data_IF_295731312046
#
_entry.id   IF_295731312046
#
_cell.length_a   1.000
_cell.length_b   1.000
_cell.length_c   1.000
_cell.angle_alpha   90.00
_cell.angle_beta   90.00
_cell.angle_gamma   90.00
#
_symmetry.space_group_name_H-M   'P 1'
#
loop_
_entity.id
_entity.type
_entity.pdbx_description
1 polymer ?
#
# COMPACT_ATOMS: atom_id res chain seq x y z
N UNK A 1 38.75 -3.88 17.46
CA UNK A 1 38.01 -3.64 18.59
C UNK A 1 37.03 -2.47 18.59
N UNK A 2 36.06 -2.06 18.15
CA UNK A 2 35.40 -1.15 18.52
C UNK A 2 34.13 -1.26 19.79
N UNK A 3 34.83 -0.31 20.57
CA UNK A 3 34.67 -0.74 21.92
C UNK A 3 33.19 -0.43 22.23
N UNK A 4 32.70 -1.06 23.71
CA UNK A 4 31.65 -1.19 24.05
C UNK A 4 30.98 -0.06 24.25
N UNK A 5 31.28 1.06 24.05
CA UNK A 5 30.68 2.68 24.47
C UNK A 5 29.88 3.21 23.29
N UNK A 6 29.55 2.41 21.64
CA UNK A 6 29.71 2.61 20.57
C UNK A 6 28.00 1.56 20.64
N UNK A 7 27.61 0.96 20.93
CA UNK A 7 26.60 0.10 21.51
C UNK A 7 24.57 0.71 21.41
N UNK A 8 24.43 0.96 20.33
CA UNK A 8 23.08 1.86 21.08
C UNK A 8 22.11 0.87 20.25
N UNK A 9 20.98 0.73 20.98
CA UNK A 9 19.49 0.22 20.92
C UNK A 9 18.83 0.91 19.70
N UNK A 10 18.55 0.11 18.80
CA UNK A 10 17.72 0.94 17.41
C UNK A 10 16.25 0.49 17.54
N UNK A 11 15.98 2.00 17.29
CA UNK A 11 14.43 2.47 17.59
C UNK A 11 13.55 2.79 16.22
N UNK A 12 13.42 2.06 15.59
CA UNK A 12 11.94 2.58 14.91
C UNK A 12 10.83 3.53 15.10
N UNK A 13 9.68 3.13 16.38
CA UNK A 13 8.49 3.39 16.94
C UNK A 13 8.35 4.20 18.01
N UNK A 14 7.68 4.67 18.41
CA UNK A 14 7.08 5.48 19.27
C UNK A 14 6.92 4.64 20.75
N UNK A 15 6.37 3.42 20.60
CA UNK A 15 6.22 2.73 21.40
C UNK A 15 7.22 2.48 22.13
N UNK A 16 7.01 2.26 23.56
CA UNK A 16 8.09 1.94 24.77
C UNK A 16 8.58 0.38 24.69
N UNK A 17 7.35 -0.23 24.65
CA UNK A 17 7.52 -1.64 24.55
C UNK A 17 8.81 -2.28 23.52
N UNK A 18 9.11 -1.77 23.03
CA UNK A 18 10.43 -1.73 22.00
C UNK A 18 11.67 -0.98 22.63
N UNK A 19 11.76 -0.18 23.59
CA UNK A 19 12.93 0.28 24.07
C UNK A 19 13.34 -0.45 24.92
N UNK A 20 14.89 -0.50 24.96
CA UNK A 20 15.87 -1.06 25.45
C UNK A 20 16.37 0.14 26.53
N UNK A 21 15.70 0.47 27.73
CA UNK A 21 16.16 2.12 28.68
C UNK A 21 17.60 1.61 29.35
N UNK A 22 18.07 0.26 29.64
CA UNK A 22 19.10 0.53 30.06
C UNK A 22 20.14 0.36 29.08
N UNK A 23 20.25 0.67 28.32
CA UNK A 23 21.27 0.85 27.42
C UNK A 23 21.10 2.48 26.48
N UNK A 24 22.29 2.84 25.39
CA UNK A 24 22.39 4.38 24.75
C UNK A 24 21.30 4.07 23.56
N UNK A 25 20.19 5.14 23.44
CA UNK A 25 19.62 4.71 22.45
C UNK A 25 19.76 5.13 20.90
N UNK A 26 19.00 4.72 19.81
CA UNK A 26 19.28 4.95 18.45
C UNK A 26 18.35 5.30 17.38
N UNK A 27 17.37 6.22 17.63
CA UNK A 27 15.71 6.64 16.94
C UNK A 27 16.15 6.87 15.29
N UNK A 28 15.66 6.01 14.68
CA UNK A 28 15.68 6.02 13.01
C UNK A 28 15.22 7.18 12.42
N UNK A 29 14.46 7.79 13.20
CA UNK A 29 14.22 9.12 12.94
C UNK A 29 13.10 9.75 14.02
N UNK A 30 12.93 11.22 13.59
CA UNK A 30 12.03 11.76 14.79
C UNK A 30 10.28 11.37 15.37
N UNK A 31 10.24 10.87 14.22
CA UNK A 31 8.68 10.08 14.59
C UNK A 31 8.58 8.95 15.55
N UNK A 32 9.92 8.54 16.20
CA UNK A 32 10.20 7.95 17.00
C UNK A 32 9.62 8.55 18.50
N UNK A 33 9.90 10.01 18.86
CA UNK A 33 9.30 10.74 19.89
C UNK A 33 8.47 11.19 19.60
N UNK A 34 7.40 11.12 20.90
CA UNK A 34 6.13 12.17 20.97
C UNK A 34 6.06 12.74 21.93
N UNK A 35 4.54 13.44 22.18
CA UNK A 35 4.89 14.25 23.51
C UNK A 35 4.63 13.35 24.82
N UNK A 36 3.94 11.99 24.54
CA UNK A 36 4.00 10.76 25.73
C UNK A 36 5.32 10.42 26.19
N UNK A 37 6.08 10.70 25.36
CA UNK A 37 7.92 9.51 25.73
C UNK A 37 9.10 11.06 26.16
N UNK A 38 8.64 11.85 25.92
CA UNK A 38 9.90 13.03 25.98
C UNK A 38 10.14 13.33 26.84
N UNK A 39 9.33 13.24 27.93
CA UNK A 39 9.95 13.61 29.48
C UNK A 39 10.76 12.56 29.81
N UNK A 40 10.42 10.85 29.50
CA UNK A 40 11.01 9.99 29.52
C UNK A 40 12.43 10.00 29.15
N UNK A 41 12.62 11.15 28.09
CA UNK A 41 14.01 10.78 27.80
C UNK A 41 15.36 11.88 27.87
N UNK A 42 14.91 12.83 28.96
CA UNK A 42 15.51 14.29 29.45
C UNK A 42 16.65 13.57 29.87
N UNK A 43 16.83 12.26 30.33
CA UNK A 43 17.70 12.22 31.65
C UNK A 43 18.38 10.72 30.80
N UNK A 44 18.13 10.60 29.51
CA UNK A 44 18.50 9.64 28.43
C UNK A 44 19.39 9.72 26.81
N UNK A 45 20.70 8.81 27.29
CA UNK A 45 21.79 9.17 26.23
C UNK A 45 20.93 8.38 24.96
N UNK A 46 20.26 9.23 24.11
CA UNK A 46 19.88 9.31 22.98
C UNK A 46 20.39 9.84 21.58
N UNK A 47 20.27 9.05 20.58
CA UNK A 47 20.57 10.50 19.34
C UNK A 47 19.18 10.22 18.17
N UNK A 48 19.17 10.85 17.49
CA UNK A 48 18.25 10.63 16.26
C UNK A 48 19.68 10.20 15.03
N UNK A 49 18.97 9.21 14.24
CA UNK A 49 19.41 9.07 13.12
C UNK A 49 19.80 10.38 12.04
N UNK A 50 20.82 11.16 11.93
CA UNK A 50 20.78 12.10 11.10
C UNK A 50 22.06 11.37 9.80
N UNK A 51 21.08 11.15 8.38
CA UNK A 51 22.15 10.78 7.63
C UNK A 51 22.07 10.63 6.03
N UNK A 52 22.51 10.84 4.98
CA UNK A 52 21.93 10.77 3.64
C UNK A 52 20.75 10.43 2.76
N UNK A 53 19.79 9.18 3.72
CA UNK A 53 18.72 8.65 3.73
C UNK A 53 17.23 9.87 3.76
N UNK A 54 17.47 10.69 4.73
CA UNK A 54 16.43 11.63 4.45
C UNK A 54 16.87 12.83 2.98
N UNK A 55 17.75 12.54 2.52
CA UNK A 55 17.77 13.76 1.07
C UNK A 55 16.66 13.53 0.50
N UNK A 56 16.61 14.63 -0.06
CA UNK A 56 15.35 14.40 -1.72
C UNK A 56 16.42 13.64 -2.54
N UNK A 57 17.66 13.98 -3.07
CA UNK A 57 18.34 13.06 -3.92
C UNK A 57 18.70 11.70 -3.96
N UNK A 58 18.81 11.55 -2.76
CA UNK A 58 19.38 10.15 -2.05
C UNK A 58 17.81 9.34 -2.57
N UNK A 59 16.94 10.19 -1.92
CA UNK A 59 15.32 9.54 -2.20
C UNK A 59 14.44 9.25 -3.65
N UNK A 60 14.97 10.05 -4.59
CA UNK A 60 14.86 9.97 -5.89
C UNK A 60 16.11 8.98 -6.49
N UNK A 61 17.02 8.52 -6.42
CA UNK A 61 18.11 7.46 -6.64
C UNK A 61 17.44 6.13 -6.13
N UNK A 62 17.03 6.02 -4.53
CA UNK A 62 16.57 5.30 -4.30
C UNK A 62 14.83 4.91 -5.11
N UNK A 63 14.15 5.22 -5.61
CA UNK A 63 13.13 5.42 -5.98
C UNK A 63 12.92 4.63 -7.45
N UNK A 64 14.67 5.37 -8.16
CA UNK A 64 14.52 5.16 -9.53
C UNK A 64 15.29 3.35 -9.52
N UNK A 65 16.11 3.50 -8.22
CA UNK A 65 16.55 1.50 -8.01
C UNK A 65 15.37 0.97 -7.75
N UNK A 66 14.31 0.78 -6.97
CA UNK A 66 13.25 -0.05 -6.62
C UNK A 66 12.82 -0.49 -7.92
N UNK A 67 12.26 0.83 -9.20
CA UNK A 67 11.99 0.46 -10.14
C UNK A 67 12.23 -0.28 -11.05
N UNK A 68 13.80 -0.24 -11.10
CA UNK A 68 14.57 -1.11 -11.84
C UNK A 68 14.69 -2.58 -11.36
N UNK A 69 14.63 -2.87 -9.82
CA UNK A 69 14.44 -4.18 -9.47
C UNK A 69 12.76 -4.58 -9.58
N UNK A 70 11.98 -3.49 -9.64
CA UNK A 70 10.61 -4.30 -9.48
C UNK A 70 10.70 -4.60 -11.18
N UNK A 71 11.18 -3.61 -12.15
CA UNK A 71 10.59 -4.31 -13.78
C UNK A 71 11.36 -5.91 -13.78
N UNK A 72 12.38 -5.83 -13.03
CA UNK A 72 13.40 -7.21 -13.40
C UNK A 72 12.63 -8.51 -12.31
N UNK A 73 12.58 -8.31 -11.30
CA UNK A 73 12.00 -9.32 -10.34
C UNK A 73 10.23 -9.41 -10.86
N UNK A 74 9.72 -8.22 -11.14
CA UNK A 74 8.38 -8.58 -11.89
C UNK A 74 8.54 -9.83 -12.91
N UNK A 75 9.42 -9.88 -14.12
CA UNK A 75 9.57 -10.68 -15.48
C UNK A 75 9.73 -12.04 -14.52
N UNK A 76 10.76 -12.19 -13.71
CA UNK A 76 10.68 -13.59 -12.95
C UNK A 76 9.91 -13.93 -12.22
N UNK A 77 9.01 -13.32 -11.37
CA UNK A 77 8.19 -14.05 -10.10
C UNK A 77 7.01 -14.08 -11.46
N UNK A 78 6.85 -13.83 -12.27
CA UNK A 78 5.66 -14.35 -13.29
C UNK A 78 5.89 -15.28 -13.86
N UNK A 79 6.88 -15.71 -14.24
CA UNK A 79 7.18 -17.08 -14.98
C UNK A 79 7.29 -17.87 -14.13
N UNK A 80 7.67 -17.58 -13.03
CA UNK A 80 8.09 -19.00 -11.81
C UNK A 80 6.63 -19.17 -11.00
N UNK A 81 5.43 -17.96 -10.86
CA UNK A 81 4.30 -17.91 -10.87
C UNK A 81 3.11 -19.29 -12.05
N UNK A 82 3.86 -18.53 -13.09
CA UNK A 82 3.29 -19.33 -14.44
C UNK A 82 3.26 -20.64 -14.34
N UNK A 83 4.02 -20.93 -13.97
CA UNK A 83 5.34 -22.77 -13.45
C UNK A 83 4.57 -23.34 -12.31
N UNK A 84 4.28 -22.51 -11.28
CA UNK A 84 3.66 -22.94 -9.78
C UNK A 84 2.58 -23.00 -10.05
N UNK A 85 1.75 -22.23 -10.70
CA UNK A 85 0.38 -22.61 -10.55
C UNK A 85 -0.17 -23.49 -11.73
N UNK A 86 0.26 -23.59 -12.43
CA UNK A 86 0.21 -24.47 -14.00
C UNK A 86 -0.82 -23.79 -14.90
N UNK A 87 -0.54 -22.35 -15.04
CA UNK A 87 -1.44 -21.19 -16.03
C UNK A 87 -0.05 -20.87 -16.86
N UNK A 88 -0.73 -20.12 -18.03
CA UNK A 88 -0.07 -18.97 -18.74
C UNK A 88 -0.63 -18.01 -18.80
N UNK A 89 -0.49 -17.14 -18.16
CA UNK A 89 -0.31 -15.37 -17.70
C UNK A 89 -0.02 -14.83 -18.35
N UNK A 90 -0.17 -13.76 -19.56
CA UNK A 90 1.15 -12.70 -19.72
C UNK A 90 1.65 -11.76 -18.61
N UNK A 91 2.59 -11.48 -19.15
CA UNK A 91 3.13 -10.37 -17.91
C UNK A 91 2.39 -9.42 -17.31
N UNK A 92 2.07 -8.90 -18.65
CA UNK A 92 0.27 -7.62 -18.32
C UNK A 92 -0.16 -7.78 -17.35
N UNK A 93 -0.86 -9.61 -17.53
CA UNK A 93 -2.07 -9.30 -16.35
C UNK A 93 -0.85 -10.30 -15.29
N UNK A 94 0.11 -10.57 -14.99
CA UNK A 94 0.95 -10.45 -13.59
C UNK A 94 1.68 -9.39 -13.12
N UNK A 95 1.73 -8.37 -14.05
CA UNK A 95 1.59 -6.89 -13.28
C UNK A 95 0.26 -6.31 -13.02
N UNK A 96 -0.79 -6.09 -13.33
CA UNK A 96 -2.06 -6.14 -12.65
C UNK A 96 -2.02 -7.13 -11.47
N UNK A 97 -1.78 -7.84 -11.40
CA UNK A 97 -2.38 -8.63 -10.04
C UNK A 97 -1.42 -8.51 -8.98
N UNK A 98 -0.32 -8.78 -8.86
CA UNK A 98 0.81 -8.72 -8.22
C UNK A 98 1.71 -7.43 -8.24
N UNK A 99 1.54 -6.28 -9.26
CA UNK A 99 2.43 -5.59 -9.65
C UNK A 99 2.20 -4.69 -8.41
N UNK A 100 1.17 -4.12 -7.95
CA UNK A 100 1.11 -2.56 -7.25
C UNK A 100 1.41 -3.43 -5.74
N UNK A 101 1.41 -4.51 -5.29
CA UNK A 101 1.94 -5.33 -4.15
C UNK A 101 3.27 -5.09 -4.26
N UNK A 102 4.08 -5.94 -5.19
CA UNK A 102 5.21 -5.70 -5.94
C UNK A 102 6.60 -4.58 -5.21
N UNK A 103 5.50 -3.90 -5.90
CA UNK A 103 6.06 -2.05 -6.01
C UNK A 103 6.46 -1.68 -4.97
N UNK A 104 5.34 -2.01 -3.59
CA UNK A 104 5.66 -1.57 -2.39
C UNK A 104 6.12 -2.67 -1.67
N UNK A 105 6.20 -3.48 -2.13
CA UNK A 105 7.23 -4.17 -0.73
C UNK A 105 8.59 -4.18 -0.92
N UNK A 106 8.92 -3.96 -2.61
CA UNK A 106 10.57 -3.47 -3.04
C UNK A 106 10.65 -2.11 -1.99
N UNK A 107 9.89 -0.83 -1.97
CA UNK A 107 10.07 0.16 -1.40
C UNK A 107 10.47 0.02 -0.09
N UNK A 108 9.20 -0.53 0.58
CA UNK A 108 9.24 -0.77 1.85
C UNK A 108 10.86 -1.63 2.31
N UNK A 109 11.03 -2.27 1.64
CA UNK A 109 12.21 -3.40 2.53
C UNK A 109 13.67 -2.71 2.13
N UNK A 110 13.41 -2.08 0.89
CA UNK A 110 14.84 -0.74 0.84
C UNK A 110 15.30 0.15 1.51
N UNK A 111 13.66 0.53 1.79
CA UNK A 111 13.87 2.19 2.58
C UNK A 111 14.32 1.21 4.33
N UNK A 112 13.49 0.53 4.74
CA UNK A 112 14.15 0.01 6.09
C UNK A 112 15.28 -0.51 6.10
N UNK A 113 16.33 -1.27 4.79
CA UNK A 113 17.31 -1.41 4.74
C UNK A 113 18.39 -0.31 4.79
N UNK A 114 18.12 0.40 3.88
CA UNK A 114 18.63 1.58 4.10
C UNK A 114 19.19 2.86 5.72
N UNK A 115 17.56 2.45 6.29
CA UNK A 115 18.11 2.96 7.65
C UNK A 115 18.71 2.16 8.64
N UNK A 116 18.61 0.79 8.50
CA UNK A 116 19.36 -0.40 9.05
C UNK A 116 20.74 -0.05 8.48
N UNK A 117 21.33 0.12 7.54
CA UNK A 117 22.58 0.45 6.94
C UNK A 117 23.39 1.42 7.80
N UNK A 118 22.15 2.87 7.70
CA UNK A 118 22.65 4.02 7.94
C UNK A 118 23.04 4.05 9.58
N UNK A 119 22.50 3.06 9.97
CA UNK A 119 22.57 2.86 11.53
C UNK A 119 24.00 1.89 11.85
N UNK A 120 24.15 1.41 10.96
CA UNK A 120 25.08 0.45 11.64
C UNK A 120 26.74 1.14 10.71
N UNK A 121 26.67 2.44 10.12
CA UNK A 121 28.04 2.85 9.62
C UNK A 121 28.53 3.18 11.24
N UNK A 122 27.79 4.25 11.95
CA UNK A 122 28.62 4.94 12.91
C UNK A 122 28.68 4.12 14.39
N UNK A 123 27.51 3.11 14.09
CA UNK A 123 26.87 2.74 15.61
C UNK A 123 26.96 0.48 15.07
N UNK A 124 27.19 0.08 16.50
CA UNK A 124 27.14 -1.18 16.38
C UNK A 124 25.08 -1.21 16.83
N UNK A 125 24.39 -2.27 16.83
CA UNK A 125 23.42 -2.25 16.79
C UNK A 125 22.88 -3.42 17.60
N UNK A 126 22.07 -3.17 18.10
CA UNK A 126 21.60 -4.11 19.74
C UNK A 126 19.68 -3.80 19.65
N UNK A 127 18.99 -4.81 19.73
CA UNK A 127 17.78 -4.70 19.95
C UNK A 127 16.85 -5.30 21.81
N UNK A 128 16.46 -4.48 22.29
CA UNK A 128 15.72 -4.56 23.03
C UNK A 128 15.12 -6.68 22.92
N UNK A 129 15.08 -7.46 23.85
CA UNK A 129 15.00 -9.06 24.04
C UNK A 129 12.97 -8.75 23.93
N UNK A 130 12.54 -9.61 22.94
CA UNK A 130 11.22 -9.45 22.69
C UNK A 130 10.54 -10.85 22.13
N UNK A 131 10.14 -11.62 22.91
CA UNK A 131 9.35 -12.88 22.14
C UNK A 131 7.98 -12.64 21.46
N UNK A 132 8.04 -12.48 20.12
CA UNK A 132 6.93 -12.20 19.42
C UNK A 132 6.32 -13.39 19.55
N UNK A 133 5.06 -13.85 19.80
CA UNK A 133 3.89 -14.92 19.57
C UNK A 133 3.52 -15.36 18.38
N UNK A 134 3.90 -14.38 17.59
CA UNK A 134 3.89 -14.44 15.68
C UNK A 134 5.06 -13.67 15.34
N UNK A 135 5.98 -14.09 14.67
CA UNK A 135 7.14 -13.54 14.41
C UNK A 135 7.47 -13.03 13.06
N UNK A 136 6.68 -13.54 12.50
CA UNK A 136 6.43 -13.59 10.61
C UNK A 136 5.99 -12.33 9.96
N UNK A 137 6.52 -12.25 9.04
CA UNK A 137 6.79 -11.14 7.80
C UNK A 137 5.14 -11.13 7.31
N UNK A 138 4.84 -12.13 7.03
CA UNK A 138 3.20 -13.03 5.90
C UNK A 138 2.26 -11.71 5.85
N UNK A 139 1.96 -12.08 5.03
CA UNK A 139 0.50 -11.01 4.89
C UNK A 139 -0.62 -12.07 3.94
N UNK A 140 -1.82 -11.47 3.96
CA UNK A 140 -3.15 -12.28 3.19
C UNK A 140 -2.97 -11.60 2.26
N UNK A 141 -3.63 -10.78 1.69
CA UNK A 141 -3.39 -9.97 0.39
C UNK A 141 -2.97 -8.31 0.60
N UNK A 142 -2.70 -7.69 -0.97
CA UNK A 142 -2.12 -6.61 -0.71
C UNK A 142 -2.68 -5.07 0.41
N UNK A 143 -4.05 -5.22 1.16
CA UNK A 143 -4.50 -4.37 1.59
C UNK A 143 -4.05 -4.90 3.55
N UNK A 144 -4.00 -5.96 3.73
CA UNK A 144 -3.27 -6.64 5.03
C UNK A 144 -1.78 -6.24 4.92
N UNK A 145 -1.36 -6.57 3.81
CA UNK A 145 0.19 -6.13 3.85
C UNK A 145 0.60 -4.33 3.97
N UNK A 146 -0.25 -3.87 3.08
CA UNK A 146 -0.53 -2.34 3.45
C UNK A 146 -0.93 -1.51 5.00
N UNK A 147 -1.51 -2.29 5.35
CA UNK A 147 -2.02 -2.33 6.57
C UNK A 147 -0.82 -2.48 7.70
N UNK A 148 0.12 -3.26 7.32
CA UNK A 148 0.89 -4.00 8.39
C UNK A 148 1.98 -3.50 8.30
N UNK A 149 2.43 -2.86 6.98
CA UNK A 149 3.12 -2.05 6.61
C UNK A 149 3.81 -0.52 7.06
N UNK A 150 2.81 -0.25 8.16
CA UNK A 150 2.47 1.13 8.69
C UNK A 150 2.07 0.97 10.13
N UNK A 151 2.36 -0.53 10.91
CA UNK A 151 2.05 -1.00 12.26
C UNK A 151 3.79 -1.06 12.79
N UNK A 152 3.43 -0.57 14.03
CA UNK A 152 4.64 -0.47 14.38
C UNK A 152 5.50 -2.40 14.80
N UNK A 153 4.40 -3.17 14.97
CA UNK A 153 5.34 -4.58 15.46
C UNK A 153 5.68 -5.20 14.11
N UNK A 154 4.87 -4.85 12.94
CA UNK A 154 5.62 -5.52 11.64
C UNK A 154 6.98 -4.50 11.66
N UNK A 155 6.89 -3.31 11.82
CA UNK A 155 8.29 -2.96 11.26
C UNK A 155 9.30 -2.89 12.09
N UNK A 156 8.93 -3.52 13.61
CA UNK A 156 10.43 -4.30 14.56
C UNK A 156 10.23 -5.30 14.26
N UNK A 157 9.24 -6.26 13.85
CA UNK A 157 9.81 -7.93 13.25
C UNK A 157 10.70 -7.31 11.87
N UNK A 158 10.36 -6.99 10.79
CA UNK A 158 11.38 -6.75 9.76
C UNK A 158 12.69 -6.38 9.63
N UNK A 159 12.75 -4.66 10.70
CA UNK A 159 13.94 -4.49 11.12
C UNK A 159 15.06 -5.35 12.16
N UNK A 160 14.38 -6.52 12.44
CA UNK A 160 14.91 -7.42 13.28
C UNK A 160 15.57 -8.58 12.11
N UNK A 161 14.77 -8.99 11.26
CA UNK A 161 14.88 -9.63 10.54
C UNK A 161 15.92 -9.45 9.39
N UNK A 162 16.02 -8.05 8.90
CA UNK A 162 16.94 -7.26 8.03
C UNK A 162 18.04 -7.46 8.80
N UNK A 163 18.32 -7.20 10.32
CA UNK A 163 19.50 -6.56 11.16
C UNK A 163 20.03 -8.50 11.12
N UNK A 164 19.44 -9.36 11.33
CA UNK A 164 19.78 -10.79 10.70
C UNK A 164 20.51 -11.75 9.72
N UNK A 165 19.65 -10.70 8.74
CA UNK A 165 20.61 -11.30 7.07
C UNK A 165 21.79 -10.35 7.00
N UNK A 166 21.65 -9.00 7.51
CA UNK A 166 22.71 -7.92 7.44
C UNK A 166 23.65 -8.61 8.07
N UNK A 167 23.53 -9.43 9.06
CA UNK A 167 25.18 -10.14 9.86
C UNK A 167 25.89 -10.88 9.55
N UNK A 168 24.63 -11.58 9.42
CA UNK A 168 25.17 -13.07 8.97
C UNK A 168 25.27 -12.92 7.51
N UNK A 169 25.27 -12.55 6.36
CA UNK A 169 25.00 -12.23 5.06
C UNK A 169 24.70 -13.79 4.21
N UNK A 170 23.77 -14.69 5.33
CA UNK A 170 23.30 -15.59 4.84
C UNK A 170 22.02 -15.83 4.62
N UNK A 171 21.89 -16.58 3.17
CA UNK A 171 20.64 -16.42 1.97
C UNK A 171 20.31 -17.65 1.93
N UNK A 172 20.56 -18.72 3.10
CA UNK A 172 19.92 -19.96 3.20
C UNK A 172 18.54 -20.03 3.45
N UNK A 173 17.56 -20.49 2.74
CA UNK A 173 15.69 -20.35 3.29
C UNK A 173 15.89 -21.43 4.45
N UNK A 174 16.36 -21.71 5.41
CA UNK A 174 16.45 -22.74 6.55
C UNK A 174 15.46 -21.68 7.60
N UNK A 175 15.97 -20.34 7.34
CA UNK A 175 15.13 -19.85 8.79
C UNK A 175 13.64 -19.80 8.69
N UNK A 176 13.25 -20.55 7.45
CA UNK A 176 12.29 -20.41 7.44
C UNK A 176 11.18 -21.18 8.30
N UNK A 177 11.86 -22.53 8.86
CA UNK A 177 11.42 -23.42 9.35
C UNK A 177 11.43 -22.71 10.72
N UNK A 178 12.10 -21.79 11.35
CA UNK A 178 12.33 -21.30 12.70
C UNK A 178 11.08 -20.30 13.10
N UNK A 179 9.96 -19.66 11.62
CA UNK A 179 9.27 -18.35 11.91
C UNK A 179 7.85 -19.21 12.92
N UNK A 180 7.81 -18.43 14.39
CA UNK A 180 6.80 -18.82 14.62
C UNK A 180 5.15 -18.27 14.01
N UNK A 181 4.39 -18.68 13.43
CA UNK A 181 2.89 -17.81 12.71
C UNK A 181 1.66 -18.55 13.13
N UNK A 182 0.50 -17.59 13.95
CA UNK A 182 -0.61 -17.86 14.17
C UNK A 182 -1.36 -18.44 12.77
N UNK A 183 -1.47 -19.87 12.63
CA UNK A 183 -2.51 -20.27 11.96
C UNK A 183 -3.72 -19.33 12.09
N UNK A 184 -4.54 -19.15 10.46
CA UNK A 184 -5.87 -18.59 10.19
C UNK A 184 -6.79 -19.80 10.96
N UNK A 185 -7.46 -18.88 11.66
CA UNK A 185 -8.83 -19.84 12.46
C UNK A 185 -9.82 -19.24 11.69
N UNK A 186 -10.83 -19.86 10.61
CA UNK A 186 -11.57 -19.58 9.56
C UNK A 186 -13.30 -19.10 10.22
N UNK A 187 -12.86 -19.86 11.51
CA UNK A 187 -14.05 -19.86 12.53
C UNK A 187 -14.48 -18.55 13.50
N UNK A 188 -13.42 -17.17 13.58
CA UNK A 188 -13.63 -16.74 14.45
C UNK A 188 -13.89 -14.89 13.68
N UNK A 189 -14.16 -15.05 12.39
CA UNK A 189 -14.48 -13.51 12.00
C UNK A 189 -15.83 -13.53 11.59
N UNK A 190 -16.72 -12.80 13.03
CA UNK A 190 -17.34 -11.85 13.51
C UNK A 190 -19.03 -12.80 12.98
N UNK A 191 -19.59 -13.09 14.25
CA UNK A 191 -20.71 -12.78 14.15
C UNK A 191 -21.67 -11.98 13.62
N UNK A 192 -21.13 -10.65 13.86
CA UNK A 192 -22.02 -9.42 13.62
C UNK A 192 -21.75 -9.29 11.82
N UNK A 193 -20.83 -9.73 11.08
CA UNK A 193 -20.69 -9.41 9.88
C UNK A 193 -21.75 -10.91 8.90
N UNK A 194 -22.26 -11.40 9.90
CA UNK A 194 -22.92 -12.74 9.07
C UNK A 194 -24.53 -11.91 8.35
N UNK A 195 -25.14 -10.84 8.94
CA UNK A 195 -26.20 -10.41 8.41
C UNK A 195 -26.45 -9.70 7.32
N UNK A 196 -25.13 -8.90 7.06
CA UNK A 196 -24.63 -8.37 6.34
C UNK A 196 -24.27 -8.34 4.99
N UNK A 197 -23.71 -9.60 5.33
CA UNK A 197 -23.44 -10.88 4.00
C UNK A 197 -24.40 -11.86 3.61
N UNK A 198 -25.21 -11.73 4.35
CA UNK A 198 -26.85 -12.61 4.15
C UNK A 198 -27.91 -11.77 3.50
N UNK A 199 -27.42 -10.60 3.61
CA UNK A 199 -28.19 -9.44 2.38
C UNK A 199 -27.70 -9.47 1.13
N UNK A 200 -26.49 -9.14 1.65
CA UNK A 200 -25.56 -8.95 0.29
C UNK A 200 -25.71 -10.44 -0.79
N UNK A 201 -26.20 -11.64 0.10
CA UNK A 201 -25.87 -12.44 -0.74
C UNK A 201 -27.48 -13.10 -1.21
N UNK A 202 -28.52 -12.01 -0.94
CA UNK A 202 -29.39 -12.49 -1.06
C UNK A 202 -30.14 -11.57 -2.49
N UNK A 203 -29.29 -10.59 -2.23
CA UNK A 203 -29.45 -9.39 -3.48
C UNK A 203 -27.95 -9.83 -4.80
N UNK A 204 -27.40 -10.67 -4.24
CA UNK A 204 -26.46 -11.79 -5.06
C UNK A 204 -27.06 -12.35 -6.06
N UNK A 205 -28.44 -13.52 -5.28
CA UNK A 205 -29.23 -14.19 -5.66
C UNK A 205 -29.92 -13.68 -6.58
N UNK A 206 -30.34 -12.32 -6.81
CA UNK A 206 -31.26 -11.47 -7.39
C UNK A 206 -30.33 -11.23 -8.86
N UNK A 207 -29.11 -11.07 -8.84
CA UNK A 207 -28.19 -10.72 -9.66
C UNK A 207 -27.74 -12.20 -10.56
N UNK A 208 -27.94 -12.98 -10.04
CA UNK A 208 -27.31 -14.24 -10.38
C UNK A 208 -28.91 -14.54 -11.29
N UNK A 209 -29.46 -13.81 -11.31
CA UNK A 209 -30.78 -14.42 -12.07
C UNK A 209 -31.05 -14.09 -13.33
N UNK A 210 -30.03 -13.10 -13.75
CA UNK A 210 -29.51 -12.23 -15.01
C UNK A 210 -28.30 -12.72 -15.30
N UNK A 211 -28.30 -14.28 -16.00
CA UNK A 211 -26.69 -14.42 -17.16
C UNK A 211 -26.02 -13.90 -18.02
N UNK A 212 -27.33 -12.58 -18.60
CA UNK A 212 -27.11 -11.99 -19.70
C UNK A 212 -25.84 -10.96 -19.27
N UNK A 213 -25.44 -10.60 -18.04
CA UNK A 213 -24.17 -9.96 -17.77
C UNK A 213 -22.59 -10.64 -18.50
N UNK A 214 -22.69 -11.69 -18.61
CA UNK A 214 -21.50 -12.67 -19.17
C UNK A 214 -21.41 -12.10 -20.44
N UNK A 215 -22.60 -11.97 -21.14
CA UNK A 215 -22.53 -10.94 -22.76
C UNK A 215 -22.02 -10.16 -22.94
N UNK A 216 -21.75 -8.89 -22.09
CA UNK A 216 -21.83 -7.90 -21.35
C UNK A 216 -20.61 -7.58 -22.56
N UNK A 217 -20.31 -6.94 -23.44
CA UNK A 217 -19.03 -6.13 -24.28
C UNK A 217 -18.23 -5.10 -23.50
N UNK A 218 -19.19 -4.80 -22.53
CA UNK A 218 -18.44 -3.44 -21.63
C UNK A 218 -18.14 -4.23 -20.10
N UNK A 219 -17.28 -3.88 -19.39
CA UNK A 219 -17.55 -3.73 -18.07
C UNK A 219 -17.03 -2.40 -17.26
N UNK A 220 -17.61 -2.32 -15.97
CA UNK A 220 -17.30 -0.89 -15.51
C UNK A 220 -17.22 -1.66 -14.17
N UNK A 221 -16.35 -0.70 -13.26
CA UNK A 221 -15.61 -0.82 -11.67
C UNK A 221 -15.51 0.51 -11.14
N UNK A 222 -15.92 0.43 -10.06
CA UNK A 222 -15.36 1.85 -9.54
C UNK A 222 -14.90 3.30 -10.03
N UNK A 223 -15.99 3.51 -11.28
CA UNK A 223 -16.16 4.06 -12.44
C UNK A 223 -15.90 5.60 -11.73
N UNK A 224 -16.50 6.07 -10.45
CA UNK A 224 -16.47 7.14 -9.77
C UNK A 224 -17.38 8.30 -10.40
N UNK A 225 -18.69 7.77 -11.06
CA UNK A 225 -19.12 8.54 -12.21
C UNK A 225 -20.43 9.53 -11.07
N UNK A 226 -20.91 10.38 -11.05
CA UNK A 226 -22.51 11.03 -11.11
C UNK A 226 -23.00 10.51 -9.65
N UNK A 227 -24.20 10.21 -9.94
CA UNK A 227 -25.35 9.33 -9.44
C UNK A 227 -25.52 8.09 -10.10
N UNK A 228 -26.39 7.18 -9.31
CA UNK A 228 -27.15 5.61 -9.67
C UNK A 228 -27.48 6.15 -11.26
N UNK A 229 -28.34 7.00 -11.31
CA UNK A 229 -28.92 7.26 -12.77
C UNK A 229 -27.80 7.48 -14.01
N UNK A 230 -26.88 8.32 -13.46
CA UNK A 230 -25.78 8.88 -14.56
C UNK A 230 -24.98 7.18 -15.01
N UNK A 231 -24.82 6.17 -13.93
CA UNK A 231 -24.33 5.20 -14.10
C UNK A 231 -25.24 4.60 -15.22
N UNK A 232 -25.93 4.48 -14.71
CA UNK A 232 -27.32 3.51 -15.63
C UNK A 232 -27.80 4.51 -17.21
N UNK A 233 -27.24 5.49 -17.36
CA UNK A 233 -26.84 6.12 -18.75
C UNK A 233 -26.50 5.55 -19.29
N UNK A 234 -24.95 5.56 -19.04
CA UNK A 234 -24.03 4.85 -19.33
C UNK A 234 -24.03 3.85 -19.88
N UNK A 235 -24.44 2.92 -18.89
CA UNK A 235 -25.18 1.51 -19.42
C UNK A 235 -26.09 1.18 -20.90
N UNK A 236 -27.10 2.14 -20.31
CA UNK A 236 -28.33 1.75 -21.52
C UNK A 236 -27.35 2.47 -22.86
N UNK A 237 -26.53 3.38 -22.93
CA UNK A 237 -25.99 3.57 -24.17
C UNK A 237 -25.39 3.29 -24.48
N UNK A 238 -24.53 2.54 -23.56
CA UNK A 238 -23.44 0.88 -24.44
C UNK A 238 -23.90 -0.06 -24.77
N UNK A 239 -25.56 -0.20 -24.41
CA UNK A 239 -26.29 -1.36 -24.91
C UNK A 239 -25.74 -2.85 -23.80
N UNK A 240 -25.65 -2.46 -22.35
CA UNK A 240 -24.88 -2.97 -21.75
C UNK A 240 -25.99 -3.12 -20.45
N UNK A 241 -25.65 -4.95 -19.58
CA UNK A 241 -26.73 -4.20 -18.34
C UNK A 241 -25.64 -3.94 -17.28
N UNK A 242 -26.84 -3.37 -16.57
CA UNK A 242 -25.49 -2.96 -15.37
C UNK A 242 -25.08 -4.12 -14.59
N UNK A 243 -24.02 -4.19 -14.78
CA UNK A 243 -23.42 -5.26 -13.50
C UNK A 243 -22.86 -4.61 -12.57
N UNK A 244 -23.11 -5.21 -11.37
CA UNK A 244 -22.15 -4.66 -9.81
C UNK A 244 -21.61 -5.76 -9.53
N UNK A 245 -20.21 -5.42 -9.64
CA UNK A 245 -19.05 -6.47 -8.58
C UNK A 245 -19.46 -6.58 -7.25
N UNK A 246 -20.04 -7.87 -6.34
CA UNK A 246 -20.78 -7.94 -5.37
C UNK A 246 -19.89 -8.49 -4.11
N UNK A 247 -18.21 -8.73 -4.66
CA UNK A 247 -17.28 -9.72 -3.71
C UNK A 247 -17.50 -9.11 -2.70
N UNK A 248 -17.88 -9.47 -1.33
CA UNK A 248 -17.73 -8.78 0.05
C UNK A 248 -16.25 -8.61 -0.04
N UNK A 249 -15.62 -7.28 0.26
CA UNK A 249 -14.52 -6.98 0.26
C UNK A 249 -13.97 -7.56 1.46
N UNK A 250 -14.04 -8.15 2.44
CA UNK A 250 -13.20 -9.29 3.27
C UNK A 250 -12.05 -9.34 2.51
N UNK A 251 -11.08 -9.76 3.43
CA UNK A 251 -10.05 -9.87 3.09
C UNK A 251 -9.94 -12.10 2.40
N UNK A 252 -9.02 -12.11 1.32
CA UNK A 252 -8.94 -13.49 1.20
C UNK A 252 -7.97 -13.74 1.78
N UNK A 253 -7.86 -15.04 2.99
CA UNK A 253 -6.97 -15.72 3.95
C UNK A 253 -7.00 -16.92 3.26
N UNK A 254 -5.64 -17.47 3.12
CA UNK A 254 -4.99 -18.98 3.25
C UNK A 254 -4.14 -19.10 4.39
N UNK A 255 -3.95 -19.99 4.65
CA UNK A 255 -2.61 -20.35 5.77
C UNK A 255 -1.40 -20.21 5.19
N UNK A 256 -0.60 -19.99 5.79
CA UNK A 256 0.70 -20.14 4.97
C UNK A 256 1.45 -21.17 4.88
N UNK A 257 2.46 -21.89 4.13
CA UNK A 257 2.38 -23.01 4.26
C UNK A 257 4.10 -22.87 3.34
N UNK A 258 4.92 -23.65 4.55
CA UNK A 258 6.45 -23.39 4.45
C UNK A 258 6.90 -24.35 3.53
N UNK A 259 6.64 -25.51 3.52
CA UNK A 259 7.02 -26.32 2.52
C UNK A 259 6.37 -26.35 0.64
N UNK A 260 5.55 -25.41 0.86
CA UNK A 260 5.15 -25.19 -0.54
C UNK A 260 5.90 -23.40 -0.86
N UNK A 261 6.31 -22.92 0.02
CA UNK A 261 7.14 -21.18 0.18
C UNK A 261 8.61 -21.80 -0.35
N UNK A 262 9.46 -22.99 -0.32
CA UNK A 262 10.57 -23.65 -0.05
C UNK A 262 11.16 -23.96 -1.46
N UNK A 263 9.68 -24.52 -2.33
CA UNK A 263 9.88 -24.43 -3.99
C UNK A 263 10.03 -23.23 -4.66
N UNK A 264 9.51 -22.34 -4.41
CA UNK A 264 9.91 -20.79 -4.92
C UNK A 264 11.21 -20.89 -4.93
N UNK A 265 11.88 -20.52 -6.93
CA UNK A 265 12.83 -20.68 -6.80
C UNK A 265 13.04 -19.37 -7.57
N UNK A 266 13.62 -18.44 -6.55
CA UNK A 266 13.70 -16.70 -7.00
C UNK A 266 15.67 -16.70 -6.99
N UNK A 267 16.42 -16.39 -8.20
CA UNK A 267 17.30 -15.68 -7.79
C UNK A 267 17.86 -14.93 -7.41
N UNK A 268 19.03 -14.84 -6.58
CA UNK A 268 19.52 -13.99 -5.36
C UNK A 268 20.92 -13.75 -5.84
N UNK A 269 21.46 -13.93 -7.21
CA UNK A 269 22.92 -14.09 -7.67
C UNK A 269 23.01 -12.74 -8.46
N UNK A 270 22.66 -11.41 -7.71
CA UNK A 270 22.47 -10.36 -8.45
C UNK A 270 23.89 -9.02 -7.53
N UNK A 271 24.30 -8.33 -8.46
CA UNK A 271 25.46 -7.19 -7.70
C UNK A 271 25.20 -6.83 -6.44
N UNK A 272 24.20 -6.15 -6.33
CA UNK A 272 23.22 -5.61 -5.15
C UNK A 272 22.73 -6.03 -3.94
N UNK A 273 23.68 -5.71 -2.90
CA UNK A 273 23.33 -6.58 -1.46
C UNK A 273 21.51 -6.00 -1.15
N UNK A 274 21.26 -4.56 -1.49
CA UNK A 274 19.77 -4.50 -1.76
C UNK A 274 18.69 -5.40 -2.22
N UNK A 275 19.14 -5.41 -3.23
CA UNK A 275 18.03 -6.29 -4.31
C UNK A 275 18.41 -7.41 -3.58
N UNK A 276 19.28 -8.24 -3.52
CA UNK A 276 19.49 -9.88 -3.00
C UNK A 276 18.95 -9.78 -1.68
N UNK A 277 18.96 -8.97 -0.80
CA UNK A 277 17.98 -9.21 0.28
C UNK A 277 16.32 -8.93 0.33
N UNK A 278 16.29 -7.68 -0.94
CA UNK A 278 14.49 -7.89 -1.63
C UNK A 278 14.50 -9.30 -1.97
N UNK A 279 14.92 -9.97 -2.86
CA UNK A 279 14.57 -10.95 -2.95
C UNK A 279 14.53 -12.26 -2.57
N UNK A 280 14.93 -12.41 -1.57
CA UNK A 280 15.38 -13.02 -0.71
C UNK A 280 13.86 -13.37 0.55
N UNK A 281 14.05 -12.18 1.40
CA UNK A 281 12.70 -11.75 1.50
C UNK A 281 11.71 -11.89 1.01
N UNK A 282 11.76 -11.98 -0.08
CA UNK A 282 10.28 -12.25 -1.10
C UNK A 282 9.17 -13.59 -0.94
N UNK A 283 10.06 -14.66 -0.55
CA UNK A 283 9.69 -16.17 -0.36
C UNK A 283 8.83 -15.67 1.00
N UNK A 284 9.07 -15.35 2.51
CA UNK A 284 8.67 -15.01 3.30
C UNK A 284 7.13 -13.93 3.21
N UNK A 285 7.43 -12.87 2.68
CA UNK A 285 6.62 -11.80 2.72
C UNK A 285 5.91 -11.97 1.51
N UNK A 286 5.83 -13.02 0.56
CA UNK A 286 4.69 -12.87 -0.46
C UNK A 286 3.07 -13.15 -0.45
N UNK A 287 2.21 -12.26 -0.30
CA UNK A 287 0.89 -12.75 -0.11
C UNK A 287 0.21 -13.87 -0.36
N UNK A 288 -0.04 -14.82 0.75
CA UNK A 288 -0.61 -15.84 0.78
C UNK A 288 -1.93 -15.65 -0.11
N UNK A 289 -2.59 -14.45 -0.81
CA UNK A 289 -3.33 -15.04 -1.71
C UNK A 289 -2.59 -15.22 -3.45
N UNK A 290 -1.40 -14.81 -3.04
CA UNK A 290 -0.80 -15.15 -4.45
C UNK A 290 0.11 -16.51 -4.90
N UNK A 291 0.22 -17.34 -3.91
CA UNK A 291 0.67 -18.68 -3.74
C UNK A 291 -0.02 -19.76 -3.18
N UNK A 292 -0.46 -19.75 -1.97
CA UNK A 292 -1.51 -20.82 -1.03
C UNK A 292 -2.59 -20.65 -1.69
N UNK A 293 -3.10 -19.43 -2.17
CA UNK A 293 -4.71 -19.16 -1.75
C UNK A 293 -4.97 -18.87 -3.65
N UNK A 294 -4.54 -18.91 -4.25
CA UNK A 294 -4.23 -18.69 -5.53
C UNK A 294 -5.80 -19.30 -6.21
N UNK A 295 -5.63 -20.40 -5.64
CA UNK A 295 -6.55 -21.12 -7.22
C UNK A 295 -7.87 -21.15 -6.49
N UNK A 296 -7.92 -21.03 -5.37
CA UNK A 296 -9.27 -20.69 -4.57
C UNK A 296 -9.92 -19.43 -5.15
N UNK A 297 -9.14 -18.19 -4.94
CA UNK A 297 -9.40 -17.23 -5.86
C UNK A 297 -9.90 -16.84 -7.10
N UNK A 298 -9.63 -18.17 -8.08
CA UNK A 298 -9.70 -18.12 -9.58
C UNK A 298 -11.55 -18.82 -9.36
N UNK A 299 -11.34 -20.21 -8.39
CA UNK A 299 -12.67 -20.66 -8.65
C UNK A 299 -13.72 -19.94 -8.04
N UNK A 300 -13.45 -19.02 -7.04
CA UNK A 300 -14.25 -17.85 -6.54
C UNK A 300 -14.94 -17.24 -7.95
N UNK A 301 -13.57 -16.54 -8.61
CA UNK A 301 -14.06 -15.77 -9.70
C UNK A 301 -15.03 -16.06 -11.03
N UNK A 302 -14.79 -18.15 -11.02
CA UNK A 302 -15.57 -18.38 -12.17
C UNK A 302 -17.02 -18.67 -11.39
N UNK A 303 -16.91 -18.40 -10.42
CA UNK A 303 -18.70 -18.54 -9.79
C UNK A 303 -19.44 -17.66 -9.82
N UNK A 304 -18.94 -16.18 -10.16
CA UNK A 304 -19.25 -14.98 -10.57
C UNK A 304 -19.91 -14.37 -11.74
N UNK A 305 -21.03 -13.68 -11.79
CA UNK A 305 -21.33 -13.20 -13.03
C UNK A 305 -21.03 -12.07 -13.92
N UNK A 306 -19.80 -11.95 -13.82
CA UNK A 306 -19.28 -10.99 -14.45
C UNK A 306 -19.27 -11.37 -15.87
N UNK A 307 -18.69 -10.59 -16.81
CA UNK A 307 -18.41 -10.89 -18.32
C UNK A 307 -17.31 -11.67 -18.30
N UNK A 308 -17.62 -12.99 -19.13
CA UNK A 308 -16.46 -13.69 -19.63
C UNK A 308 -15.36 -13.72 -20.52
N UNK A 309 -15.71 -12.57 -21.48
CA UNK A 309 -14.59 -11.77 -22.17
C UNK A 309 -14.95 -10.05 -22.70
N UNK A 310 -15.27 -9.74 -21.99
CA UNK A 310 -15.43 -8.37 -22.37
C UNK A 310 -14.51 -7.62 -22.90
N UNK A 311 -15.21 -6.78 -24.40
CA UNK A 311 -14.48 -6.08 -25.66
C UNK A 311 -13.52 -5.33 -24.40
N UNK A 312 -14.11 -3.91 -23.61
CA UNK A 312 -13.95 -3.18 -23.10
C UNK A 312 -13.73 -3.17 -22.00
N UNK A 313 -12.68 -2.98 -20.53
CA UNK A 313 -13.27 -2.69 -18.94
C UNK A 313 -12.93 -1.25 -19.00
N UNK A 314 -13.48 -0.23 -18.19
CA UNK A 314 -13.43 0.69 -17.21
C UNK A 314 -13.01 0.71 -15.90
N UNK A 315 -12.35 1.20 -15.29
CA UNK A 315 -11.85 1.16 -14.20
C UNK A 315 -11.31 2.61 -13.51
N UNK A 316 -11.34 3.35 -12.72
CA UNK A 316 -10.88 4.03 -12.08
C UNK A 316 -9.80 3.73 -11.16
N UNK A 317 -9.97 2.46 -10.34
CA UNK A 317 -8.98 2.54 -9.07
C UNK A 317 -9.39 0.82 -9.18
N UNK A 318 -8.26 0.15 -9.68
CA UNK A 318 -8.30 -1.33 -9.44
C UNK A 318 -6.63 -1.66 -8.34
N UNK A 319 -6.00 -1.20 -7.82
CA UNK A 319 -4.85 -1.53 -7.22
C UNK A 319 -4.55 -2.35 -5.99
N UNK A 320 -5.92 -1.91 -4.90
CA UNK A 320 -6.11 -2.68 -4.03
C UNK A 320 -7.14 -3.52 -3.83
N UNK A 321 -7.56 -3.76 -4.67
CA UNK A 321 -8.53 -4.82 -4.88
C UNK A 321 -8.56 -5.97 -5.31
N UNK A 322 -8.32 -6.90 -4.01
CA UNK A 322 -7.36 -8.59 -3.94
C UNK A 322 -8.13 -9.38 -5.13
N UNK A 323 -9.33 -9.40 -5.27
CA UNK A 323 -9.82 -10.29 -5.95
C UNK A 323 -10.43 -9.73 -7.60
N UNK A 324 -10.86 -8.28 -7.80
CA UNK A 324 -10.68 -7.75 -9.06
C UNK A 324 -9.56 -8.08 -10.11
N UNK A 325 -8.25 -7.64 -9.46
CA UNK A 325 -7.48 -7.62 -10.02
C UNK A 325 -6.93 -8.60 -10.78
N UNK A 326 -7.28 -9.90 -10.22
CA UNK A 326 -7.38 -11.67 -10.82
C UNK A 326 -8.45 -11.63 -11.64
N UNK A 327 -9.71 -10.90 -11.69
CA UNK A 327 -10.64 -11.31 -12.72
C UNK A 327 -10.08 -10.47 -14.25
N UNK A 328 -9.52 -9.05 -13.76
CA UNK A 328 -9.08 -8.12 -14.43
C UNK A 328 -8.18 -8.84 -15.26
N UNK A 329 -7.17 -9.29 -14.44
CA UNK A 329 -5.83 -10.37 -15.22
C UNK A 329 -6.48 -11.27 -16.50
N UNK A 330 -7.28 -11.98 -15.70
CA UNK A 330 -7.87 -13.05 -16.85
C UNK A 330 -8.15 -12.71 -17.82
N UNK A 331 -9.39 -11.42 -18.15
CA UNK A 331 -10.02 -10.66 -19.09
C UNK A 331 -8.71 -10.05 -19.97
N UNK A 332 -7.78 -9.33 -19.67
CA UNK A 332 -7.03 -8.49 -20.16
C UNK A 332 -5.66 -9.92 -20.91
N UNK A 333 -5.57 -11.21 -20.37
CA UNK A 333 -5.02 -11.83 -20.72
C UNK A 333 -5.62 -13.00 -21.89
N UNK A 334 -7.10 -12.75 -22.12
CA UNK A 334 -7.80 -13.06 -23.18
C UNK A 334 -8.28 -11.77 -24.36
N UNK A 335 -7.35 -10.70 -24.28
CA UNK A 335 -7.71 -9.65 -25.06
C UNK A 335 -8.08 -8.46 -24.74
N UNK A 336 -8.85 -8.50 -23.45
CA UNK A 336 -9.86 -7.17 -23.19
C UNK A 336 -9.25 -5.79 -23.19
N UNK A 337 -9.25 -4.82 -23.24
CA UNK A 337 -8.39 -3.79 -23.38
C UNK A 337 -8.89 -2.53 -22.02
N UNK A 338 -8.23 -2.41 -21.30
CA UNK A 338 -8.31 -1.50 -20.37
C UNK A 338 -8.18 -0.08 -20.59
N UNK A 339 -9.05 0.35 -20.26
CA UNK A 339 -9.24 1.62 -19.70
C UNK A 339 -9.15 2.17 -18.35
N UNK A 340 -8.26 3.62 -18.17
CA UNK A 340 -8.38 3.20 -16.70
C UNK A 340 -8.54 5.14 -16.55
N UNK A 341 -9.06 5.42 -15.35
CA UNK A 341 -9.61 7.07 -14.80
C UNK A 341 -8.83 7.49 -13.92
N UNK A 342 -8.92 8.04 -14.08
CA UNK A 342 -7.46 9.73 -12.75
C UNK A 342 -8.85 9.43 -11.92
N UNK A 343 -8.47 9.04 -10.19
CA UNK A 343 -9.33 8.78 -9.45
C UNK A 343 -8.97 9.86 -8.29
N UNK A 344 -8.04 10.76 -8.38
CA UNK A 344 -7.69 11.42 -6.85
C UNK A 344 -6.75 12.11 -7.56
N UNK A 345 -6.55 13.24 -6.59
CA UNK A 345 -5.26 14.16 -6.90
C UNK A 345 -3.75 13.39 -7.07
N UNK A 346 -2.77 14.39 -7.49
CA UNK A 346 -1.53 14.23 -7.26
C UNK A 346 -0.94 13.56 -8.76
N UNK A 347 -1.62 13.25 -9.32
CA UNK A 347 -1.55 12.85 -10.80
C UNK A 347 -1.44 14.08 -11.65
N UNK A 348 -0.05 13.61 -12.23
CA UNK A 348 0.29 14.56 -13.39
C UNK A 348 1.34 16.06 -12.30
N UNK A 349 1.00 15.83 -11.37
CA UNK A 349 1.64 16.89 -10.07
C UNK A 349 2.76 16.55 -9.24
N UNK A 350 2.70 15.40 -8.38
CA UNK A 350 4.06 15.03 -7.69
C UNK A 350 5.20 13.94 -8.79
N UNK A 351 6.52 14.44 -8.36
CA UNK A 351 7.11 14.07 -8.49
C UNK A 351 7.48 12.35 -8.26
N UNK A 352 7.73 11.44 -9.21
CA UNK A 352 7.13 10.12 -9.68
C UNK A 352 6.82 9.30 -8.59
N UNK A 353 4.97 9.46 -9.42
CA UNK A 353 3.94 9.41 -8.58
C UNK A 353 4.05 7.76 -9.24
N UNK A 354 3.91 6.91 -8.10
CA UNK A 354 3.93 5.14 -8.24
C UNK A 354 2.72 4.64 -8.69
N UNK A 355 1.47 5.23 -8.59
CA UNK A 355 0.37 4.73 -9.07
C UNK A 355 0.38 4.90 -10.29
N UNK A 356 0.30 5.88 -10.87
CA UNK A 356 0.36 6.94 -12.23
C UNK A 356 1.07 5.34 -13.15
N UNK A 357 2.33 5.11 -12.64
CA UNK A 357 3.29 4.59 -13.81
C UNK A 357 2.79 3.26 -13.77
N UNK A 358 1.87 2.51 -12.74
CA UNK A 358 1.65 1.66 -12.56
C UNK A 358 0.41 1.61 -13.51
N UNK A 359 -0.42 2.59 -13.18
CA UNK A 359 -2.08 2.40 -13.86
C UNK A 359 -2.04 2.59 -15.46
N UNK A 360 -0.34 3.41 -15.94
CA UNK A 360 -0.27 3.76 -17.11
C UNK A 360 0.39 2.44 -17.69
N UNK A 361 1.46 1.90 -16.78
CA UNK A 361 1.66 0.37 -17.67
C UNK A 361 0.89 -0.58 -17.72
N UNK A 362 -0.32 -0.74 -17.35
CA UNK A 362 -0.87 -1.89 -17.18
C UNK A 362 -2.70 -1.21 -18.40
N UNK A 363 -2.99 0.06 -18.38
CA UNK A 363 -3.65 0.38 -19.34
C UNK A 363 -3.55 0.60 -21.05
N UNK A 364 -4.42 0.44 -21.70
CA UNK A 364 -4.51 0.51 -23.26
C UNK A 364 -4.58 1.97 -23.65
N UNK A 365 -5.27 2.31 -22.66
CA UNK A 365 -5.86 3.84 -22.55
C UNK A 365 -6.22 4.84 -20.92
N UNK A 366 -5.59 5.97 -20.57
CA UNK A 366 -6.19 6.79 -19.26
C UNK A 366 -6.87 7.54 -19.55
N UNK A 367 -7.82 8.13 -18.49
CA UNK A 367 -8.50 9.01 -18.92
C UNK A 367 -7.99 10.25 -17.75
N UNK A 368 -7.19 11.07 -17.93
CA UNK A 368 -6.75 12.36 -17.41
C UNK A 368 -7.67 13.31 -16.72
N UNK A 369 -7.71 14.10 -15.41
CA UNK A 369 -7.93 15.13 -15.44
C UNK A 369 -7.51 16.41 -15.82
N UNK A 370 -7.63 16.76 -17.56
CA UNK A 370 -6.97 17.62 -18.37
C UNK A 370 -6.02 18.08 -18.69
N UNK A 371 -4.69 16.80 -18.24
CA UNK A 371 -3.82 17.03 -18.81
C UNK A 371 -3.60 15.57 -19.85
N UNK A 372 -2.35 16.08 -20.54
CA UNK A 372 -1.91 14.93 -21.78
C UNK A 372 -0.40 14.67 -21.25
N UNK A 373 -0.02 13.55 -21.80
CA UNK A 373 1.61 13.53 -21.45
C UNK A 373 2.59 14.37 -22.92
N UNK A 374 3.63 15.07 -22.33
CA UNK A 374 4.37 15.90 -23.50
C UNK A 374 5.32 15.04 -24.25
N UNK A 375 4.99 13.34 -24.24
CA UNK A 375 5.86 12.48 -24.77
C UNK A 375 5.20 11.31 -25.77
N UNK A 376 5.91 10.43 -26.43
CA UNK A 376 5.41 9.85 -27.37
C UNK A 376 4.16 8.63 -26.94
N UNK A 377 3.76 9.16 -25.45
CA UNK A 377 2.42 7.63 -25.04
C UNK A 377 1.55 9.29 -25.35
N UNK A 378 1.46 10.14 -25.70
CA UNK A 378 0.45 11.64 -26.19
C UNK A 378 -0.57 10.84 -26.72
N UNK A 379 -0.94 9.70 -27.45
CA UNK A 379 -2.15 9.28 -28.12
C UNK A 379 -3.01 8.29 -26.73
N UNK A 380 -2.01 8.00 -25.51
CA UNK A 380 -2.76 6.81 -24.80
C UNK A 380 -3.38 7.62 -23.47
N UNK A 381 -3.17 8.77 -23.46
CA UNK A 381 -3.81 10.16 -22.29
C UNK A 381 -4.59 10.49 -23.14
N UNK A 382 -5.75 10.29 -22.72
CA UNK A 382 -7.24 11.08 -23.22
C UNK A 382 -6.85 12.29 -22.01
N UNK A 383 -7.58 13.83 -22.60
CA UNK A 383 -8.17 14.58 -21.67
C UNK A 383 -9.31 14.67 -21.17
N UNK A 384 -9.28 14.26 -20.19
CA UNK A 384 -11.06 13.90 -19.76
C UNK A 384 -11.26 15.08 -18.22
N UNK A 385 -12.69 15.21 -17.74
CA UNK A 385 -12.92 16.00 -16.88
C UNK A 385 -12.75 14.86 -15.78
N UNK A 386 -13.19 15.67 -14.65
CA UNK A 386 -13.21 15.40 -13.55
C UNK A 386 -14.21 13.86 -13.00
N UNK A 387 -13.86 12.44 -13.33
CA UNK A 387 -15.37 11.80 -13.13
C UNK A 387 -16.56 11.68 -12.20
N UNK A 388 -15.53 12.40 -10.60
CA UNK A 388 -16.56 12.20 -9.73
C UNK A 388 -17.37 13.89 -9.51
N UNK A 389 -17.07 14.58 -10.51
CA UNK A 389 -17.71 16.14 -10.91
C UNK A 389 -18.92 15.86 -11.84
N UNK A 390 -19.15 14.80 -12.55
CA UNK A 390 -19.84 14.49 -13.52
C UNK A 390 -21.75 14.61 -12.60
N UNK A 391 -22.07 15.80 -12.44
CA UNK A 391 -23.31 15.02 -11.60
C UNK A 391 -24.12 16.23 -12.59
N UNK A 392 -25.60 15.59 -12.13
CA UNK A 392 -26.97 16.25 -12.89
C UNK A 392 -27.19 17.86 -12.43
N UNK A 393 -26.64 18.10 -11.40
CA UNK A 393 -26.59 18.99 -10.37
C UNK A 393 -25.94 19.84 -9.82
N UNK A 394 -24.83 20.86 -10.06
CA UNK A 394 -24.19 21.09 -8.85
C UNK A 394 -24.84 22.22 -8.14
N UNK A 395 -25.44 21.50 -6.56
CA UNK A 395 -25.65 22.43 -5.45
C UNK A 395 -24.63 23.90 -5.55
N UNK A 396 -25.40 24.52 -5.75
CA UNK A 396 -24.92 26.33 -4.95
C UNK A 396 -25.06 25.70 -3.42
N UNK A 397 -23.44 25.90 -3.38
CA UNK A 397 -23.28 25.80 -1.53
C UNK A 397 -23.73 27.56 -1.11
N UNK A 398 -24.68 28.43 0.02
CA UNK A 398 -24.23 29.42 0.11
C UNK A 398 -22.47 29.65 1.20
N UNK A 399 -21.68 30.37 0.85
CA UNK A 399 -20.96 31.24 1.21
C UNK A 399 -20.99 31.57 2.47
N UNK A 400 -20.72 30.97 3.79
CA UNK A 400 -20.13 31.79 4.83
C UNK A 400 -18.78 32.09 4.62
N UNK A 401 -18.68 32.93 6.04
CA UNK A 401 -17.54 33.60 6.19
C UNK A 401 -15.97 32.65 6.99
N UNK A 402 -16.62 31.39 7.09
CA UNK A 402 -15.84 30.10 7.62
C UNK A 402 -14.89 30.00 6.75
N UNK A 403 -13.28 29.68 7.52
CA UNK A 403 -11.93 29.77 6.76
C UNK A 403 -11.57 28.21 6.74
N UNK A 404 -11.84 27.67 6.18
CA UNK A 404 -11.33 25.82 6.30
C UNK A 404 -9.88 25.61 6.11
N UNK A 405 -9.69 25.48 7.08
CA UNK A 405 -8.51 24.06 6.89
C UNK A 405 -8.10 22.93 6.79
N UNK A 406 -7.52 22.75 5.82
CA UNK A 406 -7.58 20.97 5.35
C UNK A 406 -6.29 20.67 5.25
N UNK A 407 -5.73 19.94 6.27
CA UNK A 407 -3.93 19.21 6.30
C UNK A 407 -4.49 18.08 6.06
N UNK A 408 -3.15 18.02 4.90
CA UNK A 408 -2.58 16.36 5.04
C UNK A 408 -2.40 15.26 6.02
N UNK A 409 -2.29 14.08 5.58
CA UNK A 409 -2.50 12.93 6.87
C UNK A 409 -0.43 12.78 6.93
N UNK A 410 -0.09 12.58 8.06
CA UNK A 410 1.10 12.73 8.73
C UNK A 410 1.05 10.85 8.68
N UNK A 411 2.37 10.91 7.60
CA UNK A 411 2.81 9.09 7.44
C UNK A 411 4.33 9.50 8.02
N UNK A 412 5.06 8.65 8.45
CA UNK A 412 6.19 8.47 9.18
C UNK A 412 7.05 6.86 8.13
N UNK A 413 5.87 6.24 7.83
CA UNK A 413 6.97 4.80 7.67
C UNK A 413 6.57 5.26 6.27
N UNK A 414 7.09 5.17 4.97
CA UNK A 414 7.32 4.86 3.81
C UNK A 414 6.69 3.40 3.58
N UNK A 415 5.55 3.36 2.95
CA UNK A 415 4.17 2.79 2.39
C UNK A 415 4.46 2.63 0.78
N UNK A 416 5.01 3.28 -0.04
CA UNK A 416 5.07 3.11 -1.30
C UNK A 416 6.39 3.40 -2.28
N UNK A 417 6.91 3.22 -3.32
CA UNK A 417 7.84 3.93 -4.33
C UNK A 417 7.66 5.39 -4.56
N UNK A 418 7.64 6.07 -3.78
CA UNK A 418 7.42 7.89 -3.72
C UNK A 418 8.08 8.91 -2.99
N UNK A 419 8.49 10.16 -3.21
CA UNK A 419 9.06 10.69 -2.22
C UNK A 419 8.28 11.49 -0.95
N UNK A 420 8.95 10.78 0.07
CA UNK A 420 8.66 11.52 1.64
C UNK A 420 9.56 12.29 2.26
N UNK A 421 9.12 12.94 3.36
CA UNK A 421 10.00 13.68 4.18
C UNK A 421 9.83 12.77 5.51
N UNK A 422 10.03 11.87 5.75
CA UNK A 422 9.06 11.52 7.20
C UNK A 422 10.44 11.62 7.99
N UNK A 423 10.87 12.56 8.06
CA UNK A 423 11.82 12.33 9.21
C UNK A 423 11.27 14.09 9.69
N UNK A 424 10.32 14.80 8.95
CA UNK A 424 10.04 16.13 9.60
C UNK A 424 8.29 16.64 9.69
N UNK A 425 8.00 15.22 10.64
CA UNK A 425 6.96 15.06 11.23
C UNK A 425 6.35 16.07 12.08
N UNK A 426 7.39 16.62 13.17
CA UNK A 426 7.06 17.59 13.78
C UNK A 426 6.96 18.97 12.86
N UNK A 427 7.63 19.18 12.07
CA UNK A 427 7.97 20.25 11.25
C UNK A 427 6.33 20.68 10.83
N UNK A 428 5.75 19.90 10.00
CA UNK A 428 4.29 19.98 9.57
C UNK A 428 3.60 20.26 10.56
N UNK A 429 3.51 19.73 11.60
CA UNK A 429 2.43 20.29 13.05
C UNK A 429 2.77 21.57 13.54
N UNK A 430 4.01 21.92 12.99
CA UNK A 430 4.56 23.11 14.04
C UNK A 430 4.24 23.95 12.90
N UNK A 431 3.96 23.87 11.12
CA UNK A 431 4.05 24.48 10.29
C UNK A 431 2.19 25.36 10.12
N UNK A 432 2.00 24.10 10.44
CA UNK A 432 -0.02 24.90 10.67
C UNK A 432 -0.21 25.43 12.15
N UNK A 433 0.67 25.15 12.99
CA UNK A 433 0.28 26.49 14.19
C UNK A 433 0.95 27.70 14.19
N UNK A 434 1.94 27.78 13.44
CA UNK A 434 2.87 28.86 12.67
C UNK A 434 1.55 29.91 11.80
N UNK A 435 1.37 29.11 11.45
CA UNK A 435 0.26 29.94 10.28
C UNK A 435 -0.84 30.10 11.33
N UNK A 436 -1.32 29.23 12.47
CA UNK A 436 -2.75 29.72 12.96
C UNK A 436 -2.54 30.91 13.88
N UNK A 437 -1.14 30.88 14.44
CA UNK A 437 -0.75 32.24 15.57
C UNK A 437 -0.49 33.51 14.62
N UNK A 438 -0.26 33.36 13.59
CA UNK A 438 0.25 34.59 12.59
C UNK A 438 -1.17 35.27 11.83
N UNK A 439 -2.33 34.72 12.20
CA UNK A 439 -3.75 35.10 11.37
C UNK A 439 -4.30 36.31 12.24
N UNK A 440 -4.93 37.05 11.73
CA UNK A 440 -5.86 37.99 12.26
C UNK A 440 -6.64 37.64 13.42
N UNK A 441 -7.00 37.78 14.39
CA UNK A 441 -8.04 37.39 15.56
C UNK A 441 -9.37 37.36 14.82
N UNK A 442 -9.66 38.27 13.84
CA UNK A 442 -10.91 38.03 13.45
C UNK A 442 -11.07 36.66 11.84
N UNK A 443 -10.01 36.79 11.34
CA UNK A 443 -9.84 35.81 10.62
C UNK A 443 -9.60 34.03 11.40
N UNK A 444 -9.34 33.98 13.17
CA UNK A 444 -8.77 33.17 13.60
C UNK A 444 -10.66 32.43 14.33
N UNK A 445 -11.62 33.83 14.46
CA UNK A 445 -13.02 33.56 14.88
C UNK A 445 -13.75 32.80 13.95
N UNK A 446 -13.25 32.52 12.69
CA UNK A 446 -13.70 31.64 11.53
C UNK A 446 -13.35 30.78 11.17
N UNK A 447 -12.02 30.46 11.71
CA UNK A 447 -11.29 29.27 11.55
C UNK A 447 -12.19 27.89 11.59
N UNK A 448 -12.35 27.09 10.92
CA UNK A 448 -13.11 25.69 10.88
C UNK A 448 -11.58 24.58 10.01
N UNK A 449 -11.96 23.67 11.44
CA UNK A 449 -10.58 22.66 10.83
C UNK A 449 -11.23 21.47 10.50
N UNK A 450 -11.30 20.58 9.64
CA UNK A 450 -11.50 19.71 8.86
C UNK A 450 -9.89 18.44 8.41
N UNK A 451 -10.01 17.10 9.21
CA UNK A 451 -9.39 16.53 9.28
C UNK A 451 -9.10 15.86 8.35
N UNK A 452 -8.38 15.19 7.38
CA UNK A 452 -8.20 13.95 6.85
C UNK A 452 -8.97 12.85 7.14
N UNK A 453 -10.25 12.21 6.01
CA UNK A 453 -10.65 11.18 7.05
C UNK A 453 -9.91 9.90 7.39
N UNK A 454 -8.86 9.71 6.83
CA UNK A 454 -7.74 8.74 6.96
C UNK A 454 -7.18 8.93 8.66
N UNK A 455 -7.32 10.11 9.33
CA UNK A 455 -6.69 10.53 10.65
C UNK A 455 -7.76 10.31 11.72
N UNK A 456 -9.04 10.53 11.47
CA UNK A 456 -10.05 10.19 12.45
C UNK A 456 -10.17 8.73 11.98
N UNK A 457 -9.67 7.92 11.20
CA UNK A 457 -10.07 5.90 11.15
C UNK A 457 -8.68 5.57 11.87
N UNK A 458 -7.52 6.11 11.44
CA UNK A 458 -6.42 5.41 12.09
C UNK A 458 -5.59 6.09 13.78
N UNK A 459 -6.10 7.15 13.77
CA UNK A 459 -5.89 7.54 15.34
C UNK A 459 -4.08 7.42 15.50
N UNK A 460 -3.28 8.13 14.46
CA UNK A 460 -2.06 7.46 14.85
C UNK A 460 -1.44 8.69 16.07
N UNK A 461 -0.40 8.06 16.75
CA UNK A 461 0.18 9.14 17.58
C UNK A 461 0.50 10.06 17.19
N UNK A 462 1.01 10.32 15.76
CA UNK A 462 0.89 11.76 15.31
C UNK A 462 -0.14 12.32 14.04
N UNK A 463 -0.83 13.22 14.61
CA UNK A 463 -2.27 13.45 13.65
C UNK A 463 -2.47 14.97 13.71
N UNK A 464 -2.69 15.95 13.19
CA UNK A 464 -3.55 17.07 13.29
C UNK A 464 -4.33 16.98 14.02
N UNK A 465 -5.41 16.29 13.67
CA UNK A 465 -6.68 15.99 14.29
C UNK A 465 -6.27 15.86 16.04
N UNK A 466 -5.21 14.94 16.78
CA UNK A 466 -5.59 14.63 17.98
C UNK A 466 -4.76 15.95 18.49
N UNK A 467 -3.51 16.49 17.21
CA UNK A 467 -2.81 17.66 18.05
C UNK A 467 -4.05 19.03 17.92
N UNK A 468 -5.01 19.25 17.08
CA UNK A 468 -5.75 20.37 17.16
C UNK A 468 -7.12 19.79 18.63
N UNK A 469 -7.66 19.00 18.84
CA UNK A 469 -8.21 18.95 19.66
C UNK A 469 -7.74 18.87 21.06
N UNK A 470 -6.55 19.31 21.30
CA UNK A 470 -5.81 19.02 22.37
C UNK A 470 -5.68 20.82 22.49
N UNK A 471 -5.38 21.14 21.68
CA UNK A 471 -4.81 23.27 21.65
C UNK A 471 -5.87 23.62 21.26
#
# INVERSE_FOLDING_TARGET
>A
MKTQNNTRTLIISPDQKYWDLSKPLLFCGEWCINKNNEELLKEKNYKILNDKVFQKNFNLSQISFCDQVYENLLKEISIVLNKFHGINWSFKAWRIVIGPWLNRYIAIINNRLNLLTASHKDYEISFKDIDFKDNSLISFDIRDFTDKAVNHEWNEKLLRRLNTIYLSNNFNKGYLNDIKFEKFNKTIDNKHSIFKDFIKCKLNSFWNFFPLTRFNDFFFHKIYIGSFFTSFKLFVGLKNFPVKYFISEKRFKANFEIEIRKKLSINYDVNSFNEKVIRFLLVETLPTIYLEGFKDVLKSIKKMNLPTSPRKIFTSNCSQDSIFKFWLAEAVNKGSKLIHGQHGAAYGMIIEHSNLKHELSICDKYISWGWNSKNKNGDRILKGVALPIIKEKIKKRKLNDQILIIPTVIDYYLFKNELRRVDKVNEDLLIVNQLMNNLDKKLLKNLAFKPHPIETRKKKEFSYYNHFQKN
#
